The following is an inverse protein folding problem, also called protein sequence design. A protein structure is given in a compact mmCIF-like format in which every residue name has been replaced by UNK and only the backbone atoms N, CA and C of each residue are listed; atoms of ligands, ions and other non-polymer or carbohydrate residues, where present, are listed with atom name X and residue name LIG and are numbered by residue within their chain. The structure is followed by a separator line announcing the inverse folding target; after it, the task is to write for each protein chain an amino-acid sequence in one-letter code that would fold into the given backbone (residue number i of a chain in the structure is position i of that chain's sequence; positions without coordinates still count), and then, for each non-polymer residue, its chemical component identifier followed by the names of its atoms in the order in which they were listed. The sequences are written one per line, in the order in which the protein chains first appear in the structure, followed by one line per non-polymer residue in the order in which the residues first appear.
data_IF_228161190571
#
_entry.id   IF_228161190571
#
_cell.length_a   1.000
_cell.length_b   1.000
_cell.length_c   1.000
_cell.angle_alpha   90.00
_cell.angle_beta   90.00
_cell.angle_gamma   90.00
#
_symmetry.space_group_name_H-M   'P 1'
#
loop_
_entity.id
_entity.type
_entity.pdbx_description
1 polymer ?
#
# COMPACT_ATOMS: atom_id res chain seq x y z
N UNK A 1 4.66 26.25 -16.27
CA UNK A 1 3.71 24.80 -15.90
C UNK A 1 2.79 25.35 -16.68
N UNK A 2 1.74 24.37 -17.49
CA UNK A 2 0.27 24.34 -17.59
C UNK A 2 -0.19 23.58 -16.62
N UNK A 3 -1.19 24.96 -15.50
CA UNK A 3 -1.95 24.07 -14.40
C UNK A 3 -2.72 23.39 -15.00
N UNK A 4 -3.59 24.11 -16.46
CA UNK A 4 -4.58 23.73 -17.07
C UNK A 4 -4.34 22.44 -17.55
N UNK A 5 -3.22 21.67 -18.00
CA UNK A 5 -2.83 20.62 -18.32
C UNK A 5 -2.98 19.11 -17.00
N UNK A 6 -2.46 20.12 -15.84
CA UNK A 6 -2.54 19.51 -14.39
C UNK A 6 -4.32 18.75 -14.27
N UNK A 7 -5.06 19.98 -13.89
CA UNK A 7 -6.35 19.97 -13.88
C UNK A 7 -6.46 18.73 -14.50
N UNK A 8 -6.53 18.65 -16.03
CA UNK A 8 -7.01 17.58 -17.04
C UNK A 8 -7.16 16.62 -16.30
N UNK A 9 -5.37 16.01 -15.79
CA UNK A 9 -5.10 14.94 -15.57
C UNK A 9 -6.09 14.69 -14.32
N UNK A 10 -6.23 15.05 -12.91
CA UNK A 10 -6.80 14.66 -12.07
C UNK A 10 -8.47 15.34 -12.43
N UNK A 11 -9.08 15.62 -13.64
CA UNK A 11 -10.65 15.97 -13.64
C UNK A 11 -11.08 16.74 -12.66
N UNK A 12 -10.19 17.93 -12.05
CA UNK A 12 -10.71 18.82 -11.31
C UNK A 12 -10.38 20.13 -11.92
N UNK A 13 -11.48 21.29 -12.02
CA UNK A 13 -10.89 22.36 -12.43
C UNK A 13 -11.07 23.61 -10.78
N UNK A 14 -9.72 24.04 -10.50
CA UNK A 14 -9.60 24.89 -9.66
C UNK A 14 -10.42 25.75 -9.32
N UNK A 15 -10.96 26.65 -8.70
CA UNK A 15 -11.42 28.06 -8.22
C UNK A 15 -10.35 28.95 -8.04
N UNK A 16 -9.69 28.44 -7.17
CA UNK A 16 -8.21 29.20 -7.00
C UNK A 16 -6.65 28.51 -6.99
N UNK A 17 -5.98 28.66 -8.16
CA UNK A 17 -5.25 28.20 -8.75
C UNK A 17 -4.04 27.99 -8.47
N UNK A 18 -3.54 29.17 -7.24
CA UNK A 18 -2.71 29.08 -6.48
C UNK A 18 -2.38 27.66 -5.62
N UNK A 19 -3.48 27.26 -5.25
CA UNK A 19 -3.57 26.55 -3.92
C UNK A 19 -3.05 24.61 -4.95
N UNK A 20 -3.44 24.99 -6.32
CA UNK A 20 -3.01 23.92 -6.99
C UNK A 20 -1.49 23.85 -7.18
N UNK A 21 -0.45 24.58 -7.49
CA UNK A 21 0.59 25.45 -7.84
C UNK A 21 1.41 25.26 -6.27
N UNK A 22 0.79 25.66 -5.48
CA UNK A 22 1.55 25.26 -3.95
C UNK A 22 1.34 23.86 -3.82
N UNK A 23 0.86 23.24 -4.37
CA UNK A 23 0.64 21.57 -3.60
C UNK A 23 1.61 20.43 -4.72
N UNK A 24 2.24 21.11 -5.92
CA UNK A 24 3.15 20.87 -6.73
C UNK A 24 4.43 21.55 -6.32
N UNK A 25 4.60 22.34 -5.47
CA UNK A 25 5.79 23.33 -4.92
C UNK A 25 6.11 22.55 -3.60
N UNK A 26 7.45 21.75 -4.14
CA UNK A 26 8.63 21.56 -3.30
C UNK A 26 8.93 21.84 -2.18
N UNK A 27 9.94 21.61 -0.97
CA UNK A 27 10.68 22.64 -0.12
C UNK A 27 11.91 22.87 -0.97
N UNK A 28 12.49 22.20 -1.72
CA UNK A 28 14.08 22.70 -2.60
C UNK A 28 13.36 23.55 -3.25
N UNK A 29 12.24 23.97 -4.37
CA UNK A 29 11.82 25.25 -5.41
C UNK A 29 11.55 26.36 -4.55
N UNK A 30 10.56 25.87 -3.47
CA UNK A 30 10.06 27.05 -2.30
C UNK A 30 11.33 28.11 -1.46
N UNK A 31 12.27 27.07 -0.80
CA UNK A 31 13.74 27.78 -0.34
C UNK A 31 14.03 28.61 -1.55
N UNK A 32 14.29 28.17 -2.41
CA UNK A 32 15.36 28.80 -3.84
C UNK A 32 14.20 30.26 -4.17
N UNK A 33 13.16 30.33 -3.98
CA UNK A 33 12.65 31.42 -4.79
C UNK A 33 11.67 31.73 -3.70
N UNK A 34 12.09 31.91 -2.94
CA UNK A 34 10.90 32.67 -1.30
C UNK A 34 9.74 32.06 -1.09
N UNK A 35 9.03 31.32 -2.13
CA UNK A 35 7.44 31.17 -1.64
C UNK A 35 7.16 29.92 -0.82
N UNK A 36 5.50 29.44 -0.44
CA UNK A 36 5.47 28.28 0.70
C UNK A 36 6.02 27.40 -0.83
N UNK A 37 6.14 26.44 0.56
CA UNK A 37 6.11 24.76 -0.20
C UNK A 37 4.50 24.43 0.27
N UNK A 38 4.59 22.83 -0.26
CA UNK A 38 3.72 22.13 -0.22
C UNK A 38 3.35 21.41 1.21
N UNK A 39 4.37 21.74 1.75
CA UNK A 39 4.70 20.68 3.20
C UNK A 39 3.47 20.34 4.02
N UNK A 40 2.84 21.61 4.28
CA UNK A 40 1.25 22.27 5.18
C UNK A 40 0.10 21.50 4.75
N UNK A 41 0.07 21.40 2.95
CA UNK A 41 -0.87 20.61 2.45
C UNK A 41 -0.86 19.19 2.92
N UNK A 42 0.39 18.92 2.16
CA UNK A 42 0.57 17.12 2.52
C UNK A 42 0.10 17.37 3.92
N UNK A 43 0.68 17.44 5.29
CA UNK A 43 -0.10 17.23 6.94
C UNK A 43 -1.19 17.39 6.58
N UNK A 44 -1.99 18.03 5.97
CA UNK A 44 -3.70 18.12 5.88
C UNK A 44 -4.12 17.22 4.73
N UNK A 45 -3.34 16.92 4.05
CA UNK A 45 -3.81 15.99 3.11
C UNK A 45 -4.02 14.43 3.41
N UNK A 46 -2.97 14.51 3.89
CA UNK A 46 -2.81 12.53 4.72
C UNK A 46 -3.68 12.62 5.93
N UNK A 47 -4.25 13.55 6.59
CA UNK A 47 -5.26 13.33 7.40
C UNK A 47 -6.67 13.14 6.84
N UNK A 48 -7.09 13.56 6.03
CA UNK A 48 -7.90 13.63 5.09
C UNK A 48 -8.22 12.63 4.23
N UNK A 49 -6.88 12.48 3.53
CA UNK A 49 -6.47 10.59 3.25
C UNK A 49 -7.51 9.59 3.93
N UNK A 50 -6.95 9.63 4.99
CA UNK A 50 -7.20 8.48 6.45
C UNK A 50 -8.33 8.51 6.53
N UNK A 51 -9.23 10.33 6.52
CA UNK A 51 -10.26 10.32 7.00
C UNK A 51 -11.35 9.29 6.19
N UNK A 52 -10.97 9.59 5.02
CA UNK A 52 -12.05 9.23 3.71
C UNK A 52 -11.85 7.95 3.13
N UNK A 53 -10.77 7.45 3.55
CA UNK A 53 -9.95 6.00 3.50
C UNK A 53 -11.54 5.06 4.70
N UNK A 54 -11.28 5.47 5.79
CA UNK A 54 -11.57 5.04 7.15
C UNK A 54 -13.23 5.34 7.48
N UNK A 55 -13.87 6.07 6.67
CA UNK A 55 -15.27 6.16 6.56
C UNK A 55 -15.85 5.35 5.12
N UNK A 56 -15.05 5.38 4.05
CA UNK A 56 -15.56 4.48 3.14
C UNK A 56 -15.47 3.15 3.32
N UNK A 57 -14.62 2.85 4.06
CA UNK A 57 -14.38 1.14 4.51
C UNK A 57 -15.68 0.75 5.62
N UNK A 58 -16.01 1.70 6.57
CA UNK A 58 -16.90 1.69 7.73
C UNK A 58 -18.15 1.47 6.95
N UNK A 59 -18.63 2.14 5.87
CA UNK A 59 -19.69 2.32 5.21
C UNK A 59 -20.13 0.85 4.11
N UNK A 60 -18.80 0.91 3.37
CA UNK A 60 -19.15 -0.38 2.82
C UNK A 60 -18.52 -1.83 2.60
N UNK A 61 -17.63 -1.71 4.02
CA UNK A 61 -17.27 -3.29 4.24
C UNK A 61 -17.84 -3.24 5.41
N UNK A 62 -18.71 -3.40 6.31
CA UNK A 62 -19.25 -3.89 7.53
C UNK A 62 -18.71 -5.29 8.03
N UNK A 63 -18.79 -6.18 7.48
CA UNK A 63 -18.64 -7.52 7.62
C UNK A 63 -16.88 -7.58 8.25
N UNK A 64 -15.82 -6.62 7.87
CA UNK A 64 -14.67 -6.26 8.33
C UNK A 64 -14.46 -5.86 9.86
N UNK A 65 -13.43 -6.67 10.18
CA UNK A 65 -13.24 -6.38 11.52
C UNK A 65 -12.45 -5.15 12.41
N UNK A 66 -12.47 -4.41 13.24
CA UNK A 66 -11.40 -2.94 13.00
C UNK A 66 -10.06 -3.18 12.65
N UNK A 67 -9.29 -4.68 13.15
CA UNK A 67 -8.59 -4.73 12.76
C UNK A 67 -7.55 -4.99 11.13
N UNK A 68 -9.06 -5.47 10.49
CA UNK A 68 -9.22 -5.67 9.46
C UNK A 68 -9.09 -4.59 8.64
N UNK A 69 -9.87 -3.56 8.83
CA UNK A 69 -10.39 -2.34 8.19
C UNK A 69 -8.59 -1.68 8.24
N UNK A 70 -8.46 -1.46 9.57
CA UNK A 70 -6.89 -0.83 9.92
C UNK A 70 -5.67 -1.42 8.87
N UNK A 71 -5.61 -2.54 8.66
CA UNK A 71 -4.76 -3.15 7.84
C UNK A 71 -5.15 -2.98 6.15
N UNK A 72 -6.02 -2.75 5.74
CA UNK A 72 -6.56 -2.51 5.03
C UNK A 72 -6.45 -1.02 4.46
N UNK A 73 -6.51 0.10 5.33
CA UNK A 73 -6.48 1.08 5.17
C UNK A 73 -4.94 1.41 4.87
N UNK A 74 -3.94 1.56 5.90
CA UNK A 74 -2.79 1.26 5.91
C UNK A 74 -2.00 0.38 4.14
N UNK A 75 -2.47 -0.26 4.09
CA UNK A 75 -1.82 -0.56 2.87
C UNK A 75 -2.45 0.03 1.51
N UNK A 76 -3.37 0.64 1.84
CA UNK A 76 -3.99 1.65 0.72
C UNK A 76 -3.87 2.81 0.51
N UNK A 77 -2.79 3.36 1.75
CA UNK A 77 -2.75 5.20 1.91
C UNK A 77 -1.00 5.33 1.85
N UNK A 78 -0.56 4.12 1.60
CA UNK A 78 0.94 3.90 2.27
C UNK A 78 1.67 4.58 0.99
N UNK A 79 2.87 5.26 1.29
CA UNK A 79 3.79 5.50 -0.06
C UNK A 79 3.76 4.83 -1.21
N UNK A 80 3.71 3.25 -1.31
CA UNK A 80 3.68 2.90 -2.47
C UNK A 80 1.92 3.12 -3.14
N UNK A 81 1.91 3.26 -2.66
CA UNK A 81 0.06 2.63 -3.06
C UNK A 81 -0.32 4.82 -3.63
N UNK A 82 0.00 5.70 -2.92
CA UNK A 82 0.11 6.79 -3.03
C UNK A 82 1.23 7.56 -4.83
N UNK A 83 2.21 6.56 -4.81
CA UNK A 83 3.27 6.96 -5.85
C UNK A 83 2.29 6.36 -6.81
N UNK A 84 2.10 5.32 -6.89
CA UNK A 84 0.90 4.48 -8.18
C UNK A 84 0.34 5.53 -8.78
N UNK A 85 -0.14 6.33 -8.06
CA UNK A 85 -1.83 7.47 -8.31
C UNK A 85 -0.74 8.48 -8.88
N UNK A 86 0.41 9.01 -8.05
CA UNK A 86 1.27 10.11 -9.11
C UNK A 86 1.68 9.61 -10.28
N UNK A 87 2.20 8.55 -10.52
CA UNK A 87 2.26 8.11 -11.65
C UNK A 87 1.06 8.05 -12.89
N UNK A 88 -0.25 7.55 -12.37
CA UNK A 88 -1.20 7.45 -13.03
C UNK A 88 -1.65 8.98 -13.84
N UNK A 89 -1.46 9.70 -12.22
CA UNK A 89 -2.09 11.30 -13.21
C UNK A 89 -0.58 12.30 -13.55
N UNK A 90 0.99 11.44 -13.90
CA UNK A 90 2.39 11.75 -14.74
C UNK A 90 2.62 13.15 -13.33
N UNK A 91 2.53 12.89 -12.35
CA UNK A 91 2.68 14.68 -11.55
C UNK A 91 4.07 14.73 -11.48
N UNK A 92 5.26 13.90 -11.68
CA UNK A 92 6.38 14.41 -11.92
C UNK A 92 6.39 15.28 -13.05
N UNK A 93 5.55 15.64 -14.21
CA UNK A 93 5.78 16.61 -14.75
C UNK A 93 5.64 17.76 -14.13
N UNK A 94 4.49 18.07 -13.14
CA UNK A 94 4.13 18.95 -12.66
C UNK A 94 5.04 19.42 -11.52
N UNK A 95 5.63 18.73 -11.07
CA UNK A 95 6.44 19.32 -9.43
C UNK A 95 7.68 20.32 -9.98
N UNK A 96 7.22 21.30 -9.28
CA UNK A 96 8.14 22.12 -9.23
C UNK A 96 8.96 22.17 -8.00
N UNK A 97 10.55 21.96 -8.56
CA UNK A 97 11.70 21.51 -7.40
C UNK A 97 12.84 22.24 -7.87
N UNK A 98 14.26 22.61 -6.73
CA UNK A 98 14.91 23.30 -6.83
C UNK A 98 15.80 22.20 -7.45
N UNK A 99 17.02 23.49 -8.47
CA UNK A 99 18.18 23.11 -8.77
C UNK A 99 18.80 21.69 -8.44
N UNK A 100 19.47 21.55 -7.48
CA UNK A 100 19.77 20.34 -6.84
C UNK A 100 18.93 19.22 -7.08
N UNK A 101 17.77 19.20 -6.57
CA UNK A 101 16.79 17.97 -6.56
C UNK A 101 16.25 17.87 -8.29
N UNK A 102 16.40 18.76 -9.40
CA UNK A 102 16.29 18.43 -10.53
C UNK A 102 17.25 17.51 -11.16
N UNK A 103 18.17 18.07 -10.94
CA UNK A 103 20.00 17.25 -10.92
C UNK A 103 20.35 15.61 -10.44
N UNK A 104 19.15 15.52 -9.10
CA UNK A 104 19.20 14.02 -8.35
C UNK A 104 17.76 13.38 -8.89
N UNK A 105 17.30 13.87 -9.86
CA UNK A 105 15.69 12.86 -10.83
C UNK A 105 14.79 12.84 -9.47
N UNK A 106 14.84 14.23 -8.62
CA UNK A 106 13.78 14.54 -6.93
C UNK A 106 12.42 14.24 -7.87
N UNK A 107 11.80 14.67 -9.18
CA UNK A 107 10.72 14.13 -9.52
C UNK A 107 10.55 12.72 -9.49
N UNK A 108 11.40 12.04 -9.61
CA UNK A 108 10.99 10.10 -9.54
C UNK A 108 10.86 9.81 -8.00
N UNK A 109 11.64 10.43 -7.72
CA UNK A 109 11.64 9.69 -5.61
C UNK A 109 9.85 9.68 -5.87
N UNK A 110 9.88 8.46 -4.75
CA UNK A 110 8.73 8.06 -4.64
C UNK A 110 7.99 8.72 -3.88
N UNK A 111 8.87 8.98 -2.26
CA UNK A 111 8.11 10.01 -1.52
C UNK A 111 7.81 11.08 -1.82
N UNK A 112 8.70 12.13 -2.62
CA UNK A 112 8.31 13.30 -3.21
C UNK A 112 7.04 13.53 -3.86
N UNK A 113 6.76 12.18 -4.97
CA UNK A 113 5.43 12.01 -5.72
C UNK A 113 4.58 11.67 -4.89
N UNK A 114 4.43 10.85 -3.33
CA UNK A 114 3.36 10.44 -2.60
C UNK A 114 2.96 12.02 -1.75
N UNK A 115 3.98 12.70 -1.33
CA UNK A 115 3.69 13.82 -0.43
C UNK A 115 3.08 15.00 -1.33
N UNK A 116 3.29 14.47 -2.85
CA UNK A 116 2.36 15.72 -4.17
C UNK A 116 0.91 14.82 -4.16
N UNK A 117 0.54 13.48 -3.78
CA UNK A 117 -0.63 13.75 -3.95
C UNK A 117 -1.57 13.61 -2.94
N UNK A 118 -0.92 14.22 -1.52
CA UNK A 118 -1.38 14.56 -0.47
C UNK A 118 -1.66 15.78 -0.50
N UNK A 119 -0.64 16.76 -0.89
CA UNK A 119 -0.74 17.91 -1.17
C UNK A 119 -2.11 18.43 -1.91
N UNK A 120 -1.90 17.86 -3.17
CA UNK A 120 -3.01 17.95 -4.10
C UNK A 120 -4.59 17.31 -3.58
N UNK A 121 -5.09 16.42 -2.93
CA UNK A 121 -5.82 16.07 -1.76
C UNK A 121 -5.92 17.25 -1.12
N UNK A 122 -5.25 18.27 -0.24
CA UNK A 122 -5.71 19.08 0.96
C UNK A 122 -6.01 20.20 -0.45
N UNK A 123 -5.62 20.08 -1.27
CA UNK A 123 -5.74 21.62 -1.96
C UNK A 123 -7.19 21.72 -2.33
N UNK A 124 -7.52 20.73 -3.12
CA UNK A 124 -8.85 19.94 -3.75
C UNK A 124 -9.90 20.34 -2.23
N UNK A 125 -9.65 19.94 -1.47
CA UNK A 125 -10.36 20.37 -0.01
C UNK A 125 -10.42 21.79 0.58
N UNK A 126 -9.48 22.91 0.20
CA UNK A 126 -9.44 23.73 0.67
C UNK A 126 -10.54 24.87 -0.32
N UNK A 127 -10.49 24.18 -1.54
CA UNK A 127 -10.93 24.97 -3.05
C UNK A 127 -12.30 24.39 -3.13
N UNK A 128 -12.50 23.19 -2.99
CA UNK A 128 -14.09 23.21 -3.08
C UNK A 128 -15.08 22.17 -1.38
N UNK A 129 -14.01 21.61 -1.03
CA UNK A 129 -14.45 20.92 0.37
C UNK A 129 -14.67 19.07 0.30
N UNK A 130 -15.44 18.50 1.33
CA UNK A 130 -15.34 17.17 1.20
C UNK A 130 -15.57 16.51 -0.21
N UNK A 131 -16.64 16.95 -0.58
CA UNK A 131 -17.51 16.45 -1.24
C UNK A 131 -16.68 15.98 -3.03
N UNK A 132 -16.00 16.90 -3.14
CA UNK A 132 -14.76 17.03 -4.66
C UNK A 132 -13.65 15.92 -4.09
N UNK A 133 -13.24 16.47 -2.86
CA UNK A 133 -11.98 15.48 -2.06
C UNK A 133 -11.99 13.86 -2.33
N UNK A 134 -13.45 14.19 -1.64
CA UNK A 134 -13.90 12.22 -1.80
C UNK A 134 -13.95 11.68 -3.12
N UNK A 135 -14.52 12.47 -4.26
CA UNK A 135 -14.53 12.24 -5.96
C UNK A 135 -13.19 11.58 -5.93
N UNK A 136 -12.50 12.41 -6.05
CA UNK A 136 -10.85 12.34 -6.36
C UNK A 136 -10.03 10.88 -5.70
N UNK A 137 -10.31 11.05 -4.55
CA UNK A 137 -9.95 9.62 -3.79
C UNK A 137 -10.01 8.86 -4.02
N UNK A 138 -11.34 8.40 -3.86
CA UNK A 138 -12.12 7.50 -4.24
C UNK A 138 -12.37 6.37 -5.89
N UNK A 139 -11.95 7.79 -6.74
CA UNK A 139 -11.98 7.37 -8.31
C UNK A 139 -10.41 6.52 -8.50
N UNK A 140 -9.73 7.08 -7.22
CA UNK A 140 -8.22 6.43 -7.01
C UNK A 140 -8.02 5.21 -6.23
N UNK A 141 -8.71 4.81 -5.38
CA UNK A 141 -8.44 3.80 -4.06
C UNK A 141 -9.60 3.08 -4.25
N UNK A 142 -11.18 3.67 -4.98
CA UNK A 142 -11.61 2.08 -4.98
C UNK A 142 -11.24 0.98 -5.15
N UNK A 143 -10.81 0.62 -6.27
CA UNK A 143 -10.18 -0.67 -6.73
C UNK A 143 -8.96 -1.04 -5.74
N UNK A 144 -7.83 -0.37 -5.36
CA UNK A 144 -7.11 -0.54 -4.55
C UNK A 144 -7.45 -1.33 -3.51
N UNK A 145 -8.81 -0.55 -2.62
CA UNK A 145 -9.38 -0.99 -1.96
C UNK A 145 -10.13 -2.32 -1.43
N UNK A 146 -11.05 -2.59 -2.65
CA UNK A 146 -11.22 -3.81 -2.93
C UNK A 146 -10.21 -5.25 -3.36
N UNK A 147 -9.32 -5.27 -3.69
CA UNK A 147 -8.16 -5.91 -4.05
C UNK A 147 -7.58 -6.05 -2.43
N UNK A 148 -7.06 -5.13 -2.23
CA UNK A 148 -6.95 -5.27 -0.29
C UNK A 148 -8.09 -6.00 0.71
N UNK A 149 -9.10 -5.70 0.57
CA UNK A 149 -10.71 -6.19 1.01
C UNK A 149 -10.39 -7.97 0.78
N UNK A 150 -10.17 -8.22 -0.42
CA UNK A 150 -9.91 -9.64 -0.79
C UNK A 150 -9.40 -10.25 -0.26
N UNK A 151 -8.21 -10.06 -0.19
CA UNK A 151 -6.68 -10.71 0.84
C UNK A 151 -6.67 -10.15 2.05
N UNK A 152 -7.54 -9.05 2.86
CA UNK A 152 -7.14 -8.93 4.44
C UNK A 152 -8.21 -10.03 4.78
N UNK A 153 -7.75 -10.55 5.89
CA UNK A 153 -8.35 -12.09 7.07
C UNK A 153 -7.79 -13.31 6.05
N UNK A 154 -7.16 -13.00 4.78
CA UNK A 154 -6.25 -14.30 4.86
C UNK A 154 -5.24 -14.03 5.89
N UNK A 155 -5.25 -15.38 5.63
CA UNK A 155 -4.06 -15.37 7.57
C UNK A 155 -2.69 -15.55 6.87
N UNK A 156 -1.62 -14.82 7.35
CA UNK A 156 -0.49 -14.68 6.91
C UNK A 156 0.06 -16.08 7.74
N UNK A 157 -0.12 -17.48 6.86
CA UNK A 157 0.04 -18.21 7.96
C UNK A 157 1.84 -18.54 8.14
N UNK A 158 2.39 -17.85 7.18
CA UNK A 158 4.10 -17.83 7.32
C UNK A 158 4.18 -17.04 7.94
N UNK A 159 3.92 -15.68 8.46
CA UNK A 159 4.12 -14.89 9.53
C UNK A 159 3.54 -15.65 11.47
N UNK A 160 2.87 -16.09 11.21
CA UNK A 160 1.87 -16.94 11.97
C UNK A 160 2.85 -18.29 12.40
N UNK A 161 3.00 -18.90 11.36
CA UNK A 161 4.43 -20.47 11.63
C UNK A 161 5.64 -19.71 12.16
N UNK A 162 5.98 -18.65 11.85
CA UNK A 162 6.98 -18.03 11.99
C UNK A 162 7.39 -17.94 13.41
N UNK A 163 6.20 -16.96 14.09
CA UNK A 163 6.02 -16.20 15.57
C UNK A 163 5.92 -17.63 16.44
N UNK A 164 4.95 -18.77 16.49
CA UNK A 164 4.85 -19.98 16.77
C UNK A 164 6.10 -20.42 17.12
N UNK A 165 7.08 -20.86 16.06
CA UNK A 165 8.47 -21.87 15.94
C UNK A 165 9.68 -21.01 16.58
N UNK A 166 9.41 -19.48 16.92
CA UNK A 166 10.11 -19.07 17.67
C UNK A 166 9.81 -18.57 19.16
N UNK A 167 8.79 -18.85 19.37
CA UNK A 167 8.12 -19.25 21.00
C UNK A 167 9.45 -19.97 21.50
N UNK A 168 9.59 -21.22 20.75
CA UNK A 168 10.95 -22.06 21.38
C UNK A 168 12.01 -21.92 20.95
N UNK A 169 12.56 -20.62 21.17
CA UNK A 169 13.84 -20.20 20.48
C UNK A 169 14.53 -19.79 18.81
N UNK A 170 15.60 -19.33 18.49
CA UNK A 170 15.74 -19.07 17.35
C UNK A 170 15.36 -20.32 15.94
N UNK A 171 14.36 -19.69 15.33
CA UNK A 171 13.90 -20.57 14.13
C UNK A 171 14.16 -20.42 13.21
N UNK A 172 15.07 -21.76 12.03
CA UNK A 172 15.60 -20.94 10.72
C UNK A 172 14.40 -21.67 9.98
N UNK A 173 13.53 -21.15 9.33
CA UNK A 173 12.36 -21.37 7.98
C UNK A 173 12.66 -20.96 7.13
N UNK A 174 12.59 -22.27 5.74
CA UNK A 174 12.97 -22.16 4.65
C UNK A 174 11.62 -22.28 3.75
N UNK A 175 11.24 -22.23 2.75
CA UNK A 175 10.34 -22.51 1.70
C UNK A 175 11.31 -22.65 0.33
N UNK A 176 10.98 -23.49 0.19
CA UNK A 176 11.41 -24.22 -1.34
C UNK A 176 10.21 -24.53 -2.57
N UNK A 177 10.27 -23.96 -3.09
CA UNK A 177 9.44 -24.85 -4.53
C UNK A 177 10.11 -25.99 -5.06
N UNK A 178 9.22 -27.00 -4.95
CA UNK A 178 9.83 -28.67 -5.17
C UNK A 178 9.44 -29.14 -6.29
N UNK A 179 8.46 -28.44 -6.98
CA UNK A 179 7.18 -28.47 -7.97
C UNK A 179 6.49 -27.77 -8.86
N UNK A 180 6.84 -27.43 -10.76
CA UNK A 180 6.18 -26.43 -11.21
C UNK A 180 5.56 -27.84 -12.30
N UNK A 181 4.21 -27.61 -12.29
CA UNK A 181 3.79 -28.23 -13.05
C UNK A 181 2.41 -27.34 -14.07
N UNK A 182 1.87 -27.67 -15.46
CA UNK A 182 1.02 -27.20 -15.99
C UNK A 182 1.81 -26.31 -16.78
N UNK A 183 0.29 -25.73 -18.11
CA UNK A 183 1.02 -25.22 -19.22
C UNK A 183 0.94 -23.28 -18.32
N UNK A 184 1.48 -22.49 -19.01
CA UNK A 184 2.11 -20.86 -18.76
C UNK A 184 0.92 -20.73 -17.90
N UNK A 185 -0.59 -20.54 -18.47
CA UNK A 185 -1.51 -20.07 -18.25
C UNK A 185 -2.24 -20.25 -17.23
N UNK A 186 -2.08 -21.76 -16.71
CA UNK A 186 -2.32 -22.58 -15.30
C UNK A 186 -1.15 -23.57 -14.85
N UNK A 187 -0.66 -22.59 -14.46
CA UNK A 187 0.88 -22.96 -13.66
C UNK A 187 0.12 -23.71 -12.23
N UNK A 188 0.78 -24.55 -11.84
CA UNK A 188 0.41 -24.81 -10.14
C UNK A 188 1.95 -25.19 -9.72
N UNK A 189 2.13 -24.88 -8.75
CA UNK A 189 3.36 -24.33 -8.04
C UNK A 189 3.32 -25.75 -6.60
N UNK A 190 4.43 -26.48 -6.25
CA UNK A 190 4.21 -27.04 -5.12
C UNK A 190 5.54 -26.77 -4.23
N UNK A 191 5.11 -26.05 -3.07
CA UNK A 191 6.18 -25.52 -2.07
C UNK A 191 5.51 -26.20 -0.92
N UNK A 192 7.17 -26.83 -0.17
CA UNK A 192 7.20 -27.02 1.24
C UNK A 192 7.86 -26.03 2.32
N UNK A 193 7.59 -26.21 3.02
CA UNK A 193 8.01 -25.28 4.65
C UNK A 193 8.90 -26.50 5.15
N UNK A 194 10.35 -25.66 5.51
CA UNK A 194 11.32 -26.68 6.17
C UNK A 194 11.51 -25.69 7.41
N UNK A 195 11.60 -26.20 8.80
CA UNK A 195 12.03 -25.72 9.84
C UNK A 195 13.51 -27.00 10.32
N UNK A 196 14.66 -26.28 10.78
CA UNK A 196 15.57 -26.64 11.12
C UNK A 196 16.21 -27.75 10.43
N UNK A 197 15.83 -27.70 8.79
CA UNK A 197 16.25 -28.88 8.37
C UNK A 197 15.46 -29.68 8.01
N UNK A 198 14.20 -30.31 8.60
CA UNK A 198 13.00 -31.11 8.67
C UNK A 198 12.24 -29.94 7.95
N UNK A 199 11.41 -31.19 6.79
CA UNK A 199 9.83 -30.71 6.16
C UNK A 199 8.84 -30.88 7.26
N UNK A 200 8.32 -29.89 7.46
CA UNK A 200 6.68 -29.80 8.73
C UNK A 200 5.83 -30.13 7.54
N UNK A 201 5.37 -29.47 5.94
CA UNK A 201 4.15 -29.62 5.50
C UNK A 201 4.75 -29.34 3.88
N UNK A 202 3.83 -29.67 3.11
CA UNK A 202 3.73 -29.28 1.85
C UNK A 202 2.92 -28.61 1.10
N UNK A 203 2.53 -27.21 0.52
CA UNK A 203 1.41 -27.03 0.19
C UNK A 203 1.29 -26.44 -1.33
N UNK A 204 0.13 -26.34 -2.05
CA UNK A 204 0.31 -26.06 -3.25
C UNK A 204 -0.54 -24.87 -3.65
N UNK A 205 -0.46 -24.03 -5.09
CA UNK A 205 -0.68 -23.44 -5.68
C UNK A 205 -0.77 -22.41 -6.73
N UNK A 206 -1.64 -21.79 -7.07
CA UNK A 206 -1.42 -21.07 -8.37
C UNK A 206 -0.14 -20.25 -8.82
N UNK A 207 -0.21 -19.67 -7.46
CA UNK A 207 1.45 -18.93 -7.20
C UNK A 207 2.36 -19.33 -6.58
N UNK A 208 3.71 -19.15 -6.49
CA UNK A 208 4.62 -19.55 -6.14
C UNK A 208 4.25 -19.29 -4.33
N UNK A 209 3.80 -17.80 -3.89
CA UNK A 209 3.38 -17.36 -2.90
C UNK A 209 1.89 -18.29 -2.32
N UNK A 210 1.21 -18.58 -3.07
CA UNK A 210 0.11 -19.19 -2.46
C UNK A 210 0.48 -20.73 -1.75
N UNK A 211 1.71 -20.91 -2.74
CA UNK A 211 1.88 -22.40 -2.35
C UNK A 211 2.37 -22.52 -0.91
N UNK A 212 3.15 -21.22 -0.83
CA UNK A 212 4.15 -21.13 0.34
C UNK A 212 3.45 -20.92 1.12
N UNK A 213 2.02 -20.45 1.16
CA UNK A 213 1.03 -19.77 2.37
C UNK A 213 0.54 -21.13 2.59
N UNK A 214 -0.13 -21.99 1.56
CA UNK A 214 -0.74 -23.06 2.04
C UNK A 214 0.25 -24.19 2.48
N UNK A 215 1.52 -24.63 2.41
CA UNK A 215 2.46 -24.68 3.02
C UNK A 215 2.45 -24.87 4.90
N UNK A 216 2.52 -23.28 5.15
CA UNK A 216 2.49 -22.79 6.54
C UNK A 216 1.08 -22.65 7.15
N UNK A 217 0.03 -23.01 6.15
CA UNK A 217 -1.28 -23.07 6.87
C UNK A 217 -1.34 -24.54 7.32
N UNK A 218 -0.64 -25.71 6.20
CA UNK A 218 -0.81 -27.04 7.10
C UNK A 218 0.19 -27.28 7.80
N UNK A 219 1.47 -26.84 8.04
CA UNK A 219 2.83 -26.69 9.27
C UNK A 219 1.81 -26.45 10.66
N UNK A 220 0.95 -24.94 10.82
CA UNK A 220 0.32 -24.59 11.85
C UNK A 220 -0.60 -25.84 12.19
N UNK A 221 -1.42 -26.57 11.29
CA UNK A 221 -2.16 -27.52 11.76
C UNK A 221 -1.23 -28.90 12.29
N UNK A 222 -0.27 -29.31 11.90
CA UNK A 222 0.27 -30.34 12.46
C UNK A 222 1.05 -30.02 13.55
N UNK A 223 1.49 -28.65 13.62
CA UNK A 223 2.21 -28.36 14.85
C UNK A 223 1.09 -27.91 16.42
N UNK A 224 0.24 -28.09 15.91
CA UNK A 224 -0.79 -27.88 16.93
C UNK A 224 -1.02 -29.22 17.27
N UNK A 225 -0.64 -30.22 16.76
CA UNK A 225 -0.65 -31.76 17.02
C UNK A 225 0.51 -32.45 18.26
N UNK A 226 1.40 -31.46 17.95
CA UNK A 226 2.82 -31.57 18.33
C UNK A 226 2.76 -31.41 19.49
N UNK A 227 2.33 -30.30 20.18
CA UNK A 227 2.52 -29.12 21.19
C UNK A 227 1.12 -29.91 21.99
N UNK A 228 0.21 -30.47 21.41
CA UNK A 228 -0.64 -31.65 22.58
C UNK A 228 -0.58 -32.36 22.52
N UNK A 229 0.43 -33.63 22.46
CA UNK A 229 0.64 -34.41 22.21
C UNK A 229 2.46 -34.68 23.06
N UNK A 230 2.97 -33.45 23.37
CA UNK A 230 4.53 -33.40 24.03
C UNK A 230 4.07 -32.95 25.59
N UNK A 231 3.00 -32.54 25.88
CA UNK A 231 2.59 -31.98 27.05
C UNK A 231 3.58 -31.12 28.01
N UNK A 232 3.85 -30.19 27.63
CA UNK A 232 4.36 -28.88 28.15
C UNK A 232 3.15 -28.47 29.19
N UNK A 233 3.53 -28.90 30.57
CA UNK A 233 3.21 -27.61 31.06
C UNK A 233 3.57 -26.45 31.60
#
# INVERSE_FOLDING_TARGET
MEIEALEKQIDYTFHNKELLKKAVTHTSYAYENKVESNEKLEFLGDSILEYISSDYLYNNYRKLSEGEMTKVRAQVVCEESLYKIAKKHNFSDFLLLGKSEIVNNGNQRQSVLADCVEAIIAAIYLDSGIEQTKKFILSNLKEPIREAVEHVGQKDYKTVLQEKLQENGTAHIEYQIIKEEGPDHAKIFTSEVIYNGTVLATGRGRTKKAAEMEAAKKALEEVRWWIDEIGVD
#
